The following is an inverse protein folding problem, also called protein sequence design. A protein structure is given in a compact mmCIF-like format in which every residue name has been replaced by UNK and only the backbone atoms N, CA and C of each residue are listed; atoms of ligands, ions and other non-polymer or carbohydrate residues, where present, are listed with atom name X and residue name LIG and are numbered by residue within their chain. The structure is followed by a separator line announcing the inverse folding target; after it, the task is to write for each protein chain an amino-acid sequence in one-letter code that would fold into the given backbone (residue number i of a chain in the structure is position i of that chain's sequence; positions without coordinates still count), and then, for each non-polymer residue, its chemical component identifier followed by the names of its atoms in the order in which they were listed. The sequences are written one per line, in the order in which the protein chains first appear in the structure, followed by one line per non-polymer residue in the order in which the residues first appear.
data_IF_090114367154
#
_entry.id   IF_090114367154
#
_cell.length_a   1.000
_cell.length_b   1.000
_cell.length_c   1.000
_cell.angle_alpha   90.00
_cell.angle_beta   90.00
_cell.angle_gamma   90.00
#
_symmetry.space_group_name_H-M   'P 1'
#
loop_
_entity.id
_entity.type
_entity.pdbx_description
1 polymer ?
#
# COMPACT_ATOMS: atom_id res chain seq x y z
N UNK A 1 30.44 -0.01 11.98
CA UNK A 1 29.55 -0.09 10.79
C UNK A 1 28.17 0.19 11.11
N UNK A 2 27.75 1.32 10.57
CA UNK A 2 26.13 1.73 10.96
C UNK A 2 25.45 0.73 10.09
N UNK A 3 24.85 -0.52 10.79
CA UNK A 3 23.61 -1.69 10.29
C UNK A 3 23.20 -0.76 9.12
N UNK A 4 22.87 -0.35 8.16
CA UNK A 4 22.28 -0.45 7.13
C UNK A 4 21.05 -0.47 7.17
N UNK A 5 20.14 0.39 7.12
CA UNK A 5 18.68 0.50 7.61
C UNK A 5 18.13 0.08 5.72
N UNK A 6 16.88 -1.13 5.98
CA UNK A 6 16.68 -1.16 4.46
C UNK A 6 15.51 -0.41 4.31
N UNK A 7 14.94 0.12 3.08
CA UNK A 7 14.32 1.13 3.12
C UNK A 7 13.16 0.61 2.43
N UNK A 8 11.54 0.50 2.44
CA UNK A 8 11.08 -0.02 1.92
C UNK A 8 9.48 1.13 1.73
N UNK A 9 9.09 1.49 0.52
CA UNK A 9 7.93 2.23 -0.22
C UNK A 9 6.54 1.13 -0.08
N UNK A 10 5.54 1.53 0.82
CA UNK A 10 4.89 0.57 1.28
C UNK A 10 2.98 1.09 0.28
N UNK A 11 3.33 2.27 -0.10
CA UNK A 11 2.00 3.02 -0.91
C UNK A 11 2.47 3.49 -2.29
N UNK A 12 2.48 3.07 -3.05
CA UNK A 12 2.45 3.10 -4.63
C UNK A 12 1.45 2.30 -5.45
N UNK A 13 1.25 2.97 -6.70
CA UNK A 13 0.33 2.82 -7.56
C UNK A 13 1.22 2.77 -9.51
N UNK A 14 0.56 2.70 -9.98
CA UNK A 14 1.31 2.27 -11.62
C UNK A 14 0.16 2.78 -12.64
N UNK A 15 0.69 2.89 -14.03
CA UNK A 15 -0.66 3.01 -14.67
C UNK A 15 -1.20 2.01 -15.24
N UNK A 16 -0.87 0.61 -14.93
CA UNK A 16 -1.29 -0.53 -15.47
C UNK A 16 -2.68 -0.78 -14.92
N UNK A 17 -3.08 -0.34 -13.50
CA UNK A 17 -4.34 -0.73 -13.02
C UNK A 17 -4.80 0.48 -11.68
N UNK A 18 -3.97 1.74 -12.00
CA UNK A 18 -4.62 2.80 -11.25
C UNK A 18 -5.00 4.10 -12.30
N UNK A 19 -5.70 4.24 -12.59
CA UNK A 19 -6.49 5.25 -13.84
C UNK A 19 -5.45 6.95 -13.09
N UNK A 20 -5.09 6.74 -12.04
CA UNK A 20 -4.35 8.04 -11.69
C UNK A 20 -3.27 8.22 -11.30
N UNK A 21 -2.26 7.28 -11.72
CA UNK A 21 -0.81 7.02 -12.27
C UNK A 21 -0.53 7.32 -12.86
N UNK A 22 0.85 8.10 -13.17
CA UNK A 22 1.72 8.50 -13.92
C UNK A 22 3.30 7.83 -14.95
N UNK A 23 3.45 6.99 -13.99
CA UNK A 23 4.14 5.76 -14.08
C UNK A 23 3.96 4.78 -14.27
N UNK A 24 4.80 3.46 -15.30
CA UNK A 24 4.07 2.40 -14.91
C UNK A 24 5.09 1.80 -13.78
N UNK A 25 4.50 0.24 -13.54
CA UNK A 25 5.40 -0.33 -12.49
C UNK A 25 6.71 -0.53 -13.02
N UNK A 26 7.35 -0.73 -13.65
CA UNK A 26 8.84 -0.85 -14.19
C UNK A 26 9.59 0.76 -14.02
N UNK A 27 8.72 1.70 -14.29
CA UNK A 27 9.31 3.21 -14.00
C UNK A 27 9.54 3.26 -12.42
N UNK A 28 8.05 2.72 -11.77
CA UNK A 28 8.30 3.15 -9.94
C UNK A 28 9.53 2.46 -9.45
N UNK A 29 9.68 1.29 -9.90
CA UNK A 29 11.11 0.45 -9.57
C UNK A 29 12.18 1.29 -9.77
N UNK A 30 12.62 1.23 -11.21
CA UNK A 30 13.88 2.44 -11.42
C UNK A 30 14.17 3.27 -10.42
N UNK A 31 13.02 4.55 -10.02
CA UNK A 31 12.86 5.84 -9.65
C UNK A 31 13.32 5.61 -7.88
N UNK A 32 12.71 4.21 -7.22
CA UNK A 32 12.92 3.74 -5.79
C UNK A 32 14.60 3.19 -5.66
N UNK A 33 14.41 2.14 -6.84
CA UNK A 33 16.17 2.17 -6.63
C UNK A 33 16.60 2.71 -6.62
N UNK A 34 16.87 4.22 -7.56
CA UNK A 34 17.50 5.19 -8.00
C UNK A 34 17.64 6.17 -6.41
N UNK A 35 16.82 6.00 -5.48
CA UNK A 35 16.41 6.73 -4.32
C UNK A 35 17.25 5.91 -3.16
N UNK A 36 17.48 4.61 -3.46
CA UNK A 36 18.62 3.93 -2.81
C UNK A 36 17.44 3.14 -1.76
N UNK A 37 16.33 2.76 -2.41
CA UNK A 37 15.24 1.63 -1.35
C UNK A 37 15.79 0.43 -1.68
N UNK A 38 15.82 -0.52 -0.74
CA UNK A 38 15.98 -2.05 -0.68
C UNK A 38 14.81 -2.78 -1.75
N UNK A 39 13.28 -2.24 -1.63
CA UNK A 39 11.98 -2.41 -2.18
C UNK A 39 10.94 -1.59 -2.01
N UNK A 40 9.89 -2.10 -3.12
CA UNK A 40 8.61 -1.51 -3.20
C UNK A 40 7.59 -2.69 -2.85
N UNK A 41 6.55 -2.16 -2.33
CA UNK A 41 5.44 -2.77 -2.10
C UNK A 41 3.96 -2.11 -3.49
N UNK A 42 3.76 -2.63 -4.50
CA UNK A 42 2.64 -1.99 -5.24
C UNK A 42 1.72 -2.66 -4.94
N UNK A 43 0.59 -1.25 -4.49
CA UNK A 43 -0.88 -0.91 -4.09
C UNK A 43 -1.65 -0.67 -4.90
N UNK A 44 -1.00 -0.59 -6.34
CA UNK A 44 -2.85 -0.48 -7.10
C UNK A 44 -4.13 0.20 -6.60
N UNK A 45 -5.00 0.67 -7.13
CA UNK A 45 -6.48 0.64 -6.60
C UNK A 45 -7.21 -0.05 -7.35
N UNK A 46 -8.08 -1.00 -6.37
CA UNK A 46 -8.04 -2.44 -6.62
C UNK A 46 -9.81 -1.70 -7.49
N UNK A 47 -10.93 -2.99 -7.78
CA UNK A 47 -12.20 -2.44 -8.62
C UNK A 47 -13.10 -1.74 -8.25
N UNK A 48 -12.90 -1.45 -6.96
CA UNK A 48 -13.87 -0.01 -6.31
C UNK A 48 -13.08 1.00 -5.90
N UNK A 49 -11.90 1.04 -6.35
CA UNK A 49 -11.08 2.43 -6.12
C UNK A 49 -11.14 3.22 -8.08
N UNK A 50 -9.70 3.86 -8.08
CA UNK A 50 -10.05 5.15 -9.20
C UNK A 50 -9.11 3.94 -9.72
N UNK A 51 -9.81 2.76 -10.28
CA UNK A 51 -9.13 1.79 -11.62
C UNK A 51 -9.48 1.89 -12.53
N UNK A 52 -7.78 1.55 -13.62
CA UNK A 52 -8.28 1.75 -15.23
C UNK A 52 -8.45 0.22 -15.71
N UNK A 53 -8.51 -0.86 -14.86
CA UNK A 53 -8.73 -2.07 -15.33
C UNK A 53 -10.67 -2.02 -16.24
N UNK A 54 -10.92 -2.86 -17.35
CA UNK A 54 -11.89 -2.82 -17.65
C UNK A 54 -13.14 -3.61 -17.01
N UNK A 55 -14.55 -3.00 -16.45
CA UNK A 55 -15.52 -3.67 -16.01
C UNK A 55 -15.85 -4.54 -16.59
N UNK A 56 -15.62 -5.01 -18.27
CA UNK A 56 -16.67 -5.70 -18.76
C UNK A 56 -15.58 -7.12 -18.81
N UNK A 57 -14.17 -7.17 -18.69
CA UNK A 57 -13.56 -8.38 -18.64
C UNK A 57 -14.18 -9.43 -17.50
N UNK A 58 -14.52 -10.64 -17.99
CA UNK A 58 -14.48 -11.58 -16.81
C UNK A 58 -13.67 -11.83 -15.68
N UNK A 59 -13.86 -11.81 -14.37
CA UNK A 59 -13.31 -11.96 -12.61
C UNK A 59 -11.73 -12.11 -12.68
N UNK A 60 -11.24 -13.31 -13.98
CA UNK A 60 -10.00 -13.68 -13.38
C UNK A 60 -9.14 -13.05 -14.73
N UNK A 61 -9.55 -12.49 -15.95
CA UNK A 61 -9.17 -11.45 -16.62
C UNK A 61 -8.60 -10.21 -15.75
N UNK A 62 -9.66 -9.88 -14.98
CA UNK A 62 -9.66 -8.62 -14.19
C UNK A 62 -8.44 -8.36 -13.38
N UNK A 63 -8.62 -9.63 -12.62
CA UNK A 63 -7.08 -9.83 -11.83
C UNK A 63 -6.14 -10.02 -12.48
N UNK A 64 -5.93 -11.09 -13.79
CA UNK A 64 -4.54 -10.79 -14.56
C UNK A 64 -3.74 -9.10 -14.77
N UNK A 65 -5.27 -8.53 -15.61
CA UNK A 65 -4.47 -7.09 -15.80
C UNK A 65 -4.25 -6.41 -14.38
N UNK A 66 -4.60 -6.58 -13.76
CA UNK A 66 -5.02 -5.73 -12.28
C UNK A 66 -3.56 -5.97 -11.74
N UNK A 67 -2.66 -7.30 -11.88
CA UNK A 67 -1.62 -7.66 -11.34
C UNK A 67 -0.08 -7.27 -12.11
N UNK A 68 -0.69 -6.51 -13.22
CA UNK A 68 0.31 -5.95 -14.54
C UNK A 68 1.49 -5.16 -13.92
N UNK A 69 0.72 -4.41 -13.25
CA UNK A 69 2.06 -3.41 -12.79
C UNK A 69 2.57 -3.70 -11.54
N UNK A 70 1.89 -4.63 -10.47
CA UNK A 70 3.25 -5.08 -9.98
C UNK A 70 4.27 -6.20 -10.77
N UNK A 71 3.83 -7.17 -11.44
CA UNK A 71 4.37 -8.04 -12.67
C UNK A 71 5.35 -7.64 -12.85
N UNK A 72 5.18 -6.43 -14.21
CA UNK A 72 6.41 -5.44 -14.57
C UNK A 72 7.77 -4.69 -13.39
N UNK A 73 6.72 -4.11 -12.16
CA UNK A 73 7.99 -3.77 -11.89
C UNK A 73 8.19 -5.11 -10.66
N UNK A 74 8.25 -5.99 -10.38
CA UNK A 74 9.43 -7.30 -9.89
C UNK A 74 9.83 -7.57 -11.33
N UNK A 75 9.82 -8.00 -12.33
CA UNK A 75 10.70 -8.60 -13.91
C UNK A 75 11.95 -7.32 -13.94
N UNK A 76 11.23 -5.97 -13.72
CA UNK A 76 12.44 -4.90 -13.51
C UNK A 76 12.89 -5.23 -12.36
N UNK A 77 12.91 -5.09 -11.13
CA UNK A 77 13.17 -5.44 -9.66
C UNK A 77 14.39 -6.14 -9.64
N UNK A 78 13.87 -7.31 -9.77
CA UNK A 78 14.92 -8.70 -10.23
C UNK A 78 16.32 -8.19 -10.96
N UNK A 79 16.16 -7.39 -12.34
CA UNK A 79 16.90 -7.14 -13.04
C UNK A 79 17.87 -5.91 -12.15
N UNK A 80 17.62 -5.17 -11.49
CA UNK A 80 18.21 -3.72 -10.95
C UNK A 80 18.42 -4.33 -9.57
N UNK A 81 17.99 -5.36 -9.05
CA UNK A 81 18.74 -5.78 -7.58
C UNK A 81 17.35 -5.02 -6.00
N UNK A 82 16.17 -4.82 -6.95
CA UNK A 82 14.90 -4.03 -5.89
C UNK A 82 13.89 -5.10 -5.30
N UNK A 83 13.73 -5.52 -4.41
CA UNK A 83 12.31 -6.16 -3.84
C UNK A 83 11.03 -5.83 -4.44
N UNK A 84 10.55 -6.57 -4.61
CA UNK A 84 8.96 -6.06 -5.01
C UNK A 84 7.94 -6.60 -4.71
N UNK A 85 7.17 -6.17 -3.95
CA UNK A 85 6.10 -7.63 -2.98
C UNK A 85 4.69 -6.53 -3.94
N UNK A 86 3.81 -7.44 -3.62
CA UNK A 86 2.20 -7.23 -3.95
C UNK A 86 1.37 -6.66 -2.55
N UNK A 87 0.69 -6.13 -3.13
CA UNK A 87 -0.70 -5.51 -2.18
C UNK A 87 -1.61 -4.89 -3.31
N UNK A 88 -2.33 -4.18 -2.62
CA UNK A 88 -3.68 -3.14 -3.03
C UNK A 88 -4.39 -2.61 -2.54
N UNK A 89 -4.95 -1.25 -2.85
CA UNK A 89 -6.12 -0.60 -1.85
C UNK A 89 -7.11 -0.62 -2.33
N UNK A 90 -7.70 -0.66 -1.29
CA UNK A 90 -9.25 -1.10 -1.38
C UNK A 90 -10.48 0.29 -0.76
N UNK A 91 -11.10 0.61 -1.72
CA UNK A 91 -12.10 1.64 -1.76
C UNK A 91 -12.94 1.92 -1.28
N UNK A 92 -13.92 1.74 0.41
CA UNK A 92 -14.86 2.39 0.84
C UNK A 92 -15.70 3.35 0.91
N UNK A 93 -16.40 3.77 -0.13
CA UNK A 93 -16.98 4.97 -0.39
C UNK A 93 -15.76 6.06 -0.64
N UNK A 94 -15.19 6.83 0.79
CA UNK A 94 -14.24 8.00 0.78
C UNK A 94 -13.03 7.19 1.41
N UNK A 95 -13.40 6.21 2.15
CA UNK A 95 -12.38 5.65 2.80
C UNK A 95 -11.70 4.06 2.55
N UNK A 96 -9.89 4.25 2.45
CA UNK A 96 -9.37 3.13 1.39
C UNK A 96 -8.46 2.84 2.37
N UNK A 97 -8.14 1.09 2.10
CA UNK A 97 -6.90 0.66 3.12
C UNK A 97 -6.46 -0.06 1.92
N UNK A 98 -5.03 -0.22 2.72
CA UNK A 98 -4.07 -0.75 2.04
C UNK A 98 -4.09 -2.71 2.54
N UNK A 99 -4.17 -3.29 1.59
CA UNK A 99 -3.92 -4.67 1.87
C UNK A 99 -2.42 -5.58 1.33
N UNK A 100 -2.11 -6.45 2.27
CA UNK A 100 -0.53 -6.96 1.86
C UNK A 100 -0.97 -8.63 2.23
N UNK A 101 0.23 -9.51 1.72
CA UNK A 101 -0.18 -10.95 2.28
C UNK A 101 -0.68 -11.90 1.66
N UNK A 102 -1.87 -11.22 0.43
CA UNK A 102 -2.60 -12.24 0.01
C UNK A 102 -2.38 -12.41 -1.65
N UNK A 103 -2.38 -13.53 -2.67
CA UNK A 103 -1.63 -13.13 -3.50
C UNK A 103 -2.64 -13.39 -5.52
N UNK A 104 -2.23 -13.16 -6.09
CA UNK A 104 -2.65 -12.65 -7.30
C UNK A 104 -3.82 -14.08 -7.21
N UNK A 105 -3.21 -15.24 -6.81
CA UNK A 105 -4.05 -16.76 -6.98
C UNK A 105 -5.47 -16.31 -6.00
N UNK A 106 -5.10 -15.95 -4.55
CA UNK A 106 -6.34 -15.63 -3.75
C UNK A 106 -7.13 -14.68 -4.42
N UNK A 107 -6.96 -13.21 -5.35
CA UNK A 107 -7.45 -12.95 -5.49
C UNK A 107 -8.33 -13.49 -6.52
N UNK A 108 -8.43 -14.45 -7.70
CA UNK A 108 -8.52 -15.32 -8.22
C UNK A 108 -9.65 -15.85 -7.66
N UNK A 109 -9.58 -16.55 -6.88
CA UNK A 109 -10.34 -17.27 -5.88
C UNK A 109 -11.57 -17.04 -4.78
N UNK A 110 -11.54 -15.26 -5.21
CA UNK A 110 -12.38 -14.60 -4.11
C UNK A 110 -13.54 -13.46 -5.05
N UNK A 111 -14.33 -13.47 -5.65
CA UNK A 111 -14.76 -12.62 -6.52
C UNK A 111 -15.82 -11.81 -6.11
N UNK A 112 -16.49 -12.36 -4.55
CA UNK A 112 -17.05 -12.56 -3.55
C UNK A 112 -16.51 -10.79 -2.87
N UNK A 113 -15.00 -10.66 -2.50
CA UNK A 113 -14.23 -9.26 -1.99
C UNK A 113 -15.16 -7.93 -2.59
N UNK A 114 -15.87 -8.33 -3.91
CA UNK A 114 -16.72 -6.87 -3.51
C UNK A 114 -17.69 -6.90 -3.40
N UNK A 115 -18.56 -7.26 -2.70
CA UNK A 115 -19.80 -7.50 -1.56
C UNK A 115 -19.54 -7.23 -0.76
N UNK A 116 -17.86 -7.26 -0.13
CA UNK A 116 -18.15 -7.67 1.27
C UNK A 116 -18.01 -5.86 1.78
N UNK A 117 -18.01 -5.96 3.33
CA UNK A 117 -18.58 -4.97 4.67
C UNK A 117 -16.81 -4.66 4.63
N UNK A 118 -16.25 -3.48 5.08
CA UNK A 118 -14.90 -3.28 5.73
C UNK A 118 -14.44 -4.16 6.47
N UNK A 119 -15.34 -4.53 7.48
CA UNK A 119 -15.49 -5.12 8.48
C UNK A 119 -15.05 -6.88 8.02
N UNK A 120 -15.69 -7.01 7.08
CA UNK A 120 -15.66 -8.45 6.43
C UNK A 120 -14.40 -8.73 5.64
N UNK A 121 -14.18 -7.22 4.85
CA UNK A 121 -12.79 -7.57 4.52
C UNK A 121 -11.45 -7.67 5.47
N UNK A 122 -11.56 -7.13 6.59
CA UNK A 122 -10.41 -7.28 7.67
C UNK A 122 -10.87 -8.78 8.27
N UNK A 123 -12.06 -9.14 8.23
CA UNK A 123 -12.29 -10.84 8.85
C UNK A 123 -11.76 -11.87 7.79
N UNK A 124 -11.58 -11.56 6.85
CA UNK A 124 -11.14 -12.16 5.60
C UNK A 124 -9.57 -12.00 5.17
N UNK A 125 -8.78 -10.84 5.10
CA UNK A 125 -7.41 -10.90 5.33
C UNK A 125 -6.95 -10.83 6.27
N UNK A 126 -7.29 -11.22 7.39
CA UNK A 126 -6.93 -11.80 8.62
C UNK A 126 -6.83 -13.18 8.54
N UNK A 127 -8.21 -13.35 8.53
CA UNK A 127 -7.95 -15.42 8.40
C UNK A 127 -7.06 -15.79 7.39
N UNK A 128 -6.76 -15.06 6.31
CA UNK A 128 -5.91 -15.05 5.40
C UNK A 128 -3.89 -14.98 5.57
N UNK A 129 -4.24 -14.33 7.27
CA UNK A 129 -2.73 -14.13 7.19
C UNK A 129 -2.24 -13.12 6.68
N UNK A 130 -3.09 -11.66 6.24
CA UNK A 130 -2.96 -10.63 6.07
C UNK A 130 -2.91 -9.37 6.89
N UNK A 131 -2.46 -8.22 6.05
CA UNK A 131 -2.41 -7.41 7.27
C UNK A 131 -3.43 -6.09 6.54
N UNK A 132 -4.27 -5.46 7.18
CA UNK A 132 -5.04 -3.98 6.64
C UNK A 132 -4.51 -2.65 7.38
N UNK A 133 -4.47 -1.84 7.01
CA UNK A 133 -3.46 -0.79 7.18
C UNK A 133 -5.20 0.15 6.46
N UNK A 134 -4.99 1.11 7.64
CA UNK A 134 -6.35 2.45 7.38
C UNK A 134 -5.26 3.44 6.50
N UNK A 135 -5.36 3.30 4.94
CA UNK A 135 -4.77 4.35 4.45
C UNK A 135 -5.40 5.82 4.57
N UNK A 136 -4.39 6.76 4.57
CA UNK A 136 -4.61 7.92 4.93
C UNK A 136 -6.01 8.67 5.16
N UNK A 137 -6.35 8.31 6.65
CA UNK A 137 -8.10 8.10 7.00
C UNK A 137 -8.38 9.29 7.28
N UNK A 138 -7.63 10.40 7.33
CA UNK A 138 -7.76 11.84 7.60
C UNK A 138 -7.81 12.76 6.46
N UNK A 139 -7.86 12.59 5.21
CA UNK A 139 -7.78 12.93 4.18
C UNK A 139 -9.18 13.79 3.74
N UNK A 140 -8.73 14.99 3.54
CA UNK A 140 -10.30 15.95 3.49
C UNK A 140 -9.67 16.19 1.73
N UNK A 141 -11.09 16.08 1.59
CA UNK A 141 -11.03 16.94 -0.15
C UNK A 141 -12.60 16.72 -0.54
N UNK A 142 -12.66 17.73 -1.51
CA UNK A 142 -13.97 18.81 -1.60
C UNK A 142 -15.21 17.63 -1.87
N UNK A 143 -15.07 16.68 -2.22
CA UNK A 143 -15.50 15.35 -2.57
C UNK A 143 -15.85 14.49 -1.25
N UNK A 144 -15.06 14.47 -0.83
CA UNK A 144 -15.27 13.33 1.13
C UNK A 144 -16.53 14.62 1.88
N UNK A 145 -17.26 13.35 2.21
CA UNK A 145 -18.23 14.77 2.36
C UNK A 145 -17.70 14.30 4.43
N UNK A 146 -17.42 13.32 4.75
CA UNK A 146 -17.27 12.75 6.54
C UNK A 146 -16.13 11.63 6.23
N UNK A 147 -15.17 11.65 7.39
CA UNK A 147 -14.46 10.95 7.82
C UNK A 147 -14.94 9.95 8.64
N UNK A 148 -14.66 9.08 8.19
CA UNK A 148 -15.16 7.28 8.83
C UNK A 148 -14.19 6.89 8.98
N UNK A 149 -13.92 5.69 10.55
CA UNK A 149 -13.02 5.58 11.05
C UNK A 149 -13.12 4.24 11.60
N UNK A 150 -12.44 2.92 11.83
CA UNK A 150 -12.66 1.79 11.82
C UNK A 150 -11.89 0.78 12.62
N UNK A 151 -11.43 1.36 13.75
CA UNK A 151 -10.20 1.45 14.55
C UNK A 151 -10.36 -0.06 15.21
N UNK A 152 -11.40 -1.15 14.74
CA UNK A 152 -11.59 -2.65 14.74
C UNK A 152 -11.42 -3.08 13.95
N UNK A 153 -11.47 -3.08 12.75
CA UNK A 153 -11.30 -3.60 11.33
C UNK A 153 -10.29 -3.10 10.57
N UNK A 154 -8.60 -3.06 11.00
CA UNK A 154 -7.73 -2.43 10.60
C UNK A 154 -7.06 -3.05 11.54
N UNK A 155 -4.93 -3.60 11.28
CA UNK A 155 -4.06 -3.81 12.21
C UNK A 155 -3.15 -2.41 12.26
N UNK A 156 -3.05 -1.66 11.44
CA UNK A 156 -2.39 -0.42 11.33
C UNK A 156 -2.87 0.80 10.56
N UNK A 157 -2.50 2.08 11.13
CA UNK A 157 -3.26 3.10 10.19
C UNK A 157 -1.88 3.90 9.31
N UNK A 158 -1.45 4.20 8.25
CA UNK A 158 -0.94 5.18 7.81
C UNK A 158 -0.65 6.25 8.05
N UNK A 159 0.19 6.74 8.73
CA UNK A 159 0.27 7.66 9.83
C UNK A 159 1.27 8.94 8.99
N UNK A 160 1.90 8.32 8.16
CA UNK A 160 2.46 9.65 7.00
C UNK A 160 2.18 8.93 5.64
N UNK A 161 1.45 10.05 5.03
CA UNK A 161 0.97 10.28 3.75
C UNK A 161 1.68 11.54 2.76
N UNK A 162 2.71 10.96 1.85
CA UNK A 162 3.28 11.84 1.36
C UNK A 162 2.54 12.80 0.12
N UNK A 163 1.62 12.05 -0.69
CA UNK A 163 1.20 12.22 -1.71
C UNK A 163 -0.10 13.18 -1.22
N UNK A 164 -0.65 13.10 -0.09
CA UNK A 164 -1.41 13.87 0.49
C UNK A 164 -1.06 15.24 1.15
N UNK A 165 0.37 15.02 1.44
CA UNK A 165 1.16 16.09 1.42
C UNK A 165 0.78 17.00 3.07
N UNK A 166 -0.11 16.78 3.64
CA UNK A 166 -0.89 17.57 5.05
C UNK A 166 -0.51 16.88 6.29
N UNK A 167 0.27 17.66 7.13
CA UNK A 167 0.92 17.00 8.20
C UNK A 167 -0.29 17.09 9.35
N UNK A 168 -1.18 17.53 9.24
CA UNK A 168 -2.35 17.72 10.09
C UNK A 168 -3.29 16.86 10.22
N UNK A 169 -3.44 16.07 8.83
CA UNK A 169 -3.79 14.50 8.78
C UNK A 169 -3.11 13.56 9.07
N UNK A 170 -1.51 13.72 9.29
CA UNK A 170 -0.76 12.93 9.25
C UNK A 170 -0.71 12.51 11.02
N UNK A 171 -0.82 13.96 11.35
CA UNK A 171 -1.10 13.76 13.18
C UNK A 171 -2.06 13.40 13.58
N UNK A 172 -3.28 13.95 13.15
CA UNK A 172 -4.93 13.11 13.39
C UNK A 172 -4.62 11.28 12.83
N UNK A 173 -3.85 11.11 12.13
CA UNK A 173 -3.87 9.36 11.96
C UNK A 173 -2.77 8.98 13.01
N UNK A 174 -1.55 9.81 13.25
CA UNK A 174 -0.62 8.85 14.84
C UNK A 174 -1.56 9.23 15.54
N UNK A 175 -2.37 10.10 16.12
CA UNK A 175 -2.94 10.13 17.44
C UNK A 175 -4.32 8.77 17.44
N UNK A 176 -4.79 9.17 16.30
CA UNK A 176 -5.56 7.61 16.24
C UNK A 176 -5.25 6.46 16.00
N UNK A 177 -3.76 6.39 15.71
CA UNK A 177 -3.70 4.56 15.96
C UNK A 177 -3.10 4.84 17.53
N UNK A 178 -2.34 5.56 17.96
CA UNK A 178 -2.19 5.58 19.22
C UNK A 178 -2.91 5.16 20.63
N UNK A 179 -4.30 6.13 20.31
CA UNK A 179 -5.49 6.30 21.11
C UNK A 179 -5.72 4.08 21.03
N UNK A 180 -5.80 3.75 20.40
CA UNK A 180 -6.57 2.48 19.94
C UNK A 180 -5.48 1.56 19.71
N UNK A 181 -4.03 1.63 20.00
CA UNK A 181 -3.15 0.72 20.12
C UNK A 181 -3.09 0.07 18.44
N UNK A 182 -3.51 0.84 17.62
CA UNK A 182 -2.84 0.46 16.34
C UNK A 182 -1.28 0.65 16.35
N UNK A 183 -0.69 -0.59 14.89
CA UNK A 183 0.10 -0.24 14.45
C UNK A 183 0.57 1.08 13.47
N UNK A 184 1.42 1.18 13.18
CA UNK A 184 1.69 2.69 12.08
C UNK A 184 2.49 2.23 11.06
N UNK A 185 1.98 2.60 9.45
CA UNK A 185 3.30 2.87 8.98
C UNK A 185 3.13 4.30 7.71
N UNK A 186 4.02 4.01 7.11
CA UNK A 186 3.92 5.27 6.16
C UNK A 186 4.72 5.11 5.29
N UNK A 187 4.13 5.79 4.15
CA UNK A 187 3.92 5.37 2.53
C UNK A 187 3.95 7.10 1.66
N UNK A 188 4.92 6.71 0.56
CA UNK A 188 4.17 7.56 -0.83
C UNK A 188 3.43 7.85 -1.06
N UNK A 189 2.30 7.20 -1.43
CA UNK A 189 1.10 7.02 -2.01
C UNK A 189 1.72 7.76 -3.49
N UNK A 190 2.27 7.23 -3.82
CA UNK A 190 3.32 7.54 -5.02
C UNK A 190 2.68 7.68 -6.31
N UNK A 191 2.23 8.41 -7.19
CA UNK A 191 1.61 7.99 -8.06
C UNK A 191 2.61 8.76 -9.21
N UNK A 192 3.85 8.88 -9.40
CA UNK A 192 5.10 9.40 -10.17
C UNK A 192 5.60 10.84 -10.47
N UNK A 193 4.04 11.79 -9.44
CA UNK A 193 4.55 13.05 -9.51
C UNK A 193 5.16 14.04 -8.06
N UNK A 194 5.22 12.94 -7.01
CA UNK A 194 5.60 13.21 -6.15
C UNK A 194 7.46 13.87 -5.77
N UNK A 195 7.75 14.75 -4.83
CA UNK A 195 8.90 15.47 -5.03
C UNK A 195 9.38 14.77 -3.88
N UNK A 196 8.97 14.10 -3.10
CA UNK A 196 9.68 13.56 -1.30
C UNK A 196 8.94 11.66 -1.64
N UNK A 197 9.60 10.91 -1.06
CA UNK A 197 9.44 10.12 -0.57
C UNK A 197 9.16 8.85 0.56
N UNK A 198 8.62 8.27 0.87
CA UNK A 198 8.40 7.98 2.80
C UNK A 198 8.19 6.40 2.53
N UNK A 199 7.84 5.61 3.58
CA UNK A 199 8.08 4.11 3.38
C UNK A 199 8.55 4.24 5.07
N UNK A 200 9.14 2.62 4.84
CA UNK A 200 9.23 2.22 6.60
C UNK A 200 11.00 1.55 5.96
N UNK A 201 11.31 1.39 7.35
CA UNK A 201 13.26 1.13 7.37
C UNK A 201 13.18 0.11 8.34
N UNK A 202 13.47 -1.78 7.55
CA UNK A 202 14.22 -2.39 8.56
C UNK A 202 15.39 -2.97 8.94
N UNK A 203 15.90 -3.39 9.75
CA UNK A 203 17.61 -3.90 10.33
C UNK A 203 17.86 -4.88 9.41
N UNK A 204 17.02 -5.27 8.48
CA UNK A 204 17.21 -6.72 7.84
C UNK A 204 16.23 -6.68 6.69
N UNK A 205 16.84 -7.56 5.40
CA UNK A 205 16.32 -7.08 4.03
C UNK A 205 14.83 -8.36 4.32
N UNK A 206 13.64 -7.67 4.04
CA UNK A 206 12.84 -8.25 3.98
C UNK A 206 13.00 -9.38 2.90
N UNK A 207 12.14 -10.46 2.88
CA UNK A 207 12.17 -12.18 2.10
C UNK A 207 11.25 -12.02 0.70
N UNK A 208 9.57 -11.74 1.82
CA UNK A 208 8.53 -11.21 1.03
C UNK A 208 7.75 -10.53 1.70
N UNK A 209 6.54 -10.59 1.29
CA UNK A 209 5.62 -9.93 1.99
C UNK A 209 5.14 -10.60 3.16
N UNK A 210 5.12 -11.59 3.92
CA UNK A 210 4.96 -12.41 5.03
C UNK A 210 5.97 -11.86 5.71
N UNK A 211 7.10 -11.45 5.65
CA UNK A 211 8.26 -10.94 6.45
C UNK A 211 7.88 -9.40 6.58
N UNK A 212 7.65 -8.68 5.97
CA UNK A 212 6.86 -7.43 5.93
C UNK A 212 6.09 -7.58 7.42
N UNK A 213 4.92 -8.24 7.07
CA UNK A 213 3.82 -8.40 7.74
C UNK A 213 4.41 -8.67 9.19
N UNK A 214 5.35 -9.83 9.38
CA UNK A 214 5.92 -10.28 10.40
C UNK A 214 6.56 -8.86 11.10
N UNK A 215 7.18 -7.85 10.54
CA UNK A 215 8.14 -7.67 11.20
C UNK A 215 7.06 -6.07 11.56
N UNK A 216 6.66 -5.47 10.75
CA UNK A 216 5.41 -4.78 11.21
C UNK A 216 4.69 -5.21 12.66
N UNK A 217 3.94 -6.57 12.41
CA UNK A 217 3.35 -7.14 13.90
C UNK A 217 4.32 -7.12 15.18
N UNK A 218 5.61 -7.10 15.11
CA UNK A 218 6.75 -7.19 16.00
C UNK A 218 7.05 -5.69 15.83
N UNK A 219 6.79 -4.83 15.74
CA UNK A 219 7.29 -3.25 16.51
C UNK A 219 8.50 -2.59 16.06
N UNK A 220 8.99 -3.74 14.76
CA UNK A 220 10.73 -3.55 15.29
C UNK A 220 11.17 -3.23 13.56
N UNK A 221 10.38 -1.51 13.37
CA UNK A 221 10.77 -0.89 12.69
C UNK A 221 10.66 0.35 12.76
N UNK A 222 11.49 1.13 11.90
CA UNK A 222 11.22 2.96 11.63
C UNK A 222 10.46 3.90 10.67
N UNK A 223 9.64 4.70 10.71
CA UNK A 223 8.59 5.38 9.40
C UNK A 223 9.38 6.56 9.31
N UNK A 224 9.68 6.59 8.02
CA UNK A 224 10.47 7.56 7.17
C UNK A 224 9.60 8.39 6.91
N UNK A 225 10.09 9.84 7.43
CA UNK A 225 9.13 11.08 7.59
C UNK A 225 9.43 11.88 6.65
N UNK A 226 10.02 11.42 5.17
CA UNK A 226 9.93 12.03 4.15
C UNK A 226 11.38 12.22 4.02
N UNK A 227 11.91 11.97 2.35
CA UNK A 227 13.06 12.02 2.28
C UNK A 227 12.93 12.59 0.39
N UNK A 228 13.78 13.91 0.35
CA UNK A 228 14.05 14.27 -1.07
C UNK A 228 14.26 13.78 -2.15
N UNK A 229 14.30 13.61 -2.97
CA UNK A 229 14.06 12.96 -4.32
C UNK A 229 15.15 14.02 -5.13
#
# INVERSE_FOLDING_TARGET
MQLGQFRYETHLHTTEASACAHVSGKEQARRYRDAGYTGIIVTDHFFNGNTCVPDYLPWEQRVDWFCLGYENAREEGDRIGLSVFFGWEARFGSTEFLIYGLDKQWLKNHPEIMSWSVEEQYRRVHEAGGLVVHAHPFRERSYIKEIRLFPKAVDAVEAINIGNGNKEFDDKAAEYAMQHGLLMTAGTDSHGIEHKRSGVTFKHRLEDINDFITSIRADDYELIQGLPV
#
